data_IF_303951102196
#
_entry.id   IF_303951102196
#
_cell.length_a   1.000
_cell.length_b   1.000
_cell.length_c   1.000
_cell.angle_alpha   90.00
_cell.angle_beta   90.00
_cell.angle_gamma   90.00
#
_symmetry.space_group_name_H-M   'P 1'
#
loop_
_entity.id
_entity.type
_entity.pdbx_description
1 polymer ?
#
# COMPACT_ATOMS: atom_id res chain seq x y z
N UNK A 1 -9.73 10.43 8.40
CA UNK A 1 -9.01 9.71 7.91
C UNK A 1 -8.12 10.75 7.46
N UNK A 2 -6.93 10.44 7.73
CA UNK A 2 -5.93 11.09 6.98
C UNK A 2 -4.58 10.63 6.48
N UNK A 3 -4.17 11.23 5.51
CA UNK A 3 -3.21 10.52 4.92
C UNK A 3 -1.78 9.80 6.24
N UNK A 4 -1.32 10.20 7.20
CA UNK A 4 -0.46 9.61 7.85
C UNK A 4 -1.10 8.11 8.19
N UNK A 5 -2.40 8.25 8.61
CA UNK A 5 -2.83 6.82 8.85
C UNK A 5 -2.98 5.46 7.58
N UNK A 6 -3.07 6.05 6.50
CA UNK A 6 -2.76 5.32 4.95
C UNK A 6 -1.21 5.04 4.90
N UNK A 7 -0.23 6.21 5.42
CA UNK A 7 1.15 5.46 5.22
C UNK A 7 1.27 4.53 6.99
N UNK A 8 0.99 4.63 7.39
CA UNK A 8 1.19 3.58 8.73
C UNK A 8 0.66 2.42 8.55
N UNK A 9 -0.11 2.10 7.69
CA UNK A 9 -1.00 0.91 6.81
C UNK A 9 0.40 0.48 5.98
N UNK A 10 0.43 1.23 4.94
CA UNK A 10 1.54 0.82 3.85
C UNK A 10 2.89 0.43 4.71
N UNK A 11 3.39 0.95 5.53
CA UNK A 11 4.53 0.42 6.42
C UNK A 11 4.59 -0.91 7.10
N UNK A 12 3.25 -0.99 7.76
CA UNK A 12 3.11 -1.94 8.30
C UNK A 12 2.79 -3.53 7.37
N UNK A 13 2.48 -3.04 6.41
CA UNK A 13 2.11 -3.91 5.42
C UNK A 13 3.35 -4.36 4.60
N UNK A 14 4.16 -3.51 4.63
CA UNK A 14 5.87 -3.72 4.30
C UNK A 14 6.62 -4.23 5.04
N UNK A 15 6.29 -4.17 6.48
CA UNK A 15 7.21 -4.91 7.55
C UNK A 15 6.71 -6.58 7.44
N UNK A 16 5.16 -6.51 6.92
CA UNK A 16 4.79 -7.89 6.98
C UNK A 16 5.46 -8.88 5.93
N UNK A 17 5.24 -8.03 4.61
CA UNK A 17 6.14 -8.48 3.37
C UNK A 17 7.52 -9.09 3.87
N UNK A 18 8.40 -8.42 4.46
CA UNK A 18 9.47 -9.37 4.80
C UNK A 18 9.86 -9.93 6.38
N UNK A 19 8.38 -10.08 6.52
CA UNK A 19 8.72 -11.32 7.86
C UNK A 19 8.31 -13.01 7.32
N UNK A 20 9.03 -13.84 8.26
CA UNK A 20 8.80 -15.50 7.46
C UNK A 20 7.39 -15.61 7.98
N UNK A 21 6.80 -16.25 6.97
CA UNK A 21 4.97 -16.91 7.43
C UNK A 21 4.30 -16.00 5.97
N UNK A 22 4.99 -14.91 5.88
CA UNK A 22 3.99 -13.96 4.95
C UNK A 22 4.33 -14.02 3.12
N UNK A 23 3.64 -14.28 2.48
CA UNK A 23 4.33 -13.81 0.73
C UNK A 23 4.24 -12.26 0.85
N UNK A 24 5.02 -11.37 -0.32
CA UNK A 24 4.74 -10.47 -0.91
C UNK A 24 3.99 -10.63 -1.35
N UNK A 25 3.72 -11.22 -2.38
CA UNK A 25 1.97 -10.74 -3.38
C UNK A 25 1.12 -10.53 -2.26
N UNK A 26 0.57 -11.33 -1.55
CA UNK A 26 -0.36 -11.63 -0.51
C UNK A 26 -0.12 -9.89 0.33
N UNK A 27 0.81 -9.75 0.67
CA UNK A 27 0.75 -8.28 1.13
C UNK A 27 0.62 -7.25 0.41
N UNK A 28 1.33 -7.35 -1.35
CA UNK A 28 1.20 -6.23 -2.29
C UNK A 28 -0.41 -6.40 -2.28
N UNK A 29 -1.50 -7.30 -2.37
CA UNK A 29 -2.91 -7.38 -2.79
C UNK A 29 -3.23 -6.48 -1.71
N UNK A 30 -3.10 -6.41 -0.58
CA UNK A 30 -3.69 -6.19 0.62
C UNK A 30 -3.64 -4.52 0.82
N UNK A 31 -2.24 -4.34 0.26
CA UNK A 31 -1.78 -2.87 0.19
C UNK A 31 -2.68 -2.04 -1.00
N UNK A 32 -2.57 -2.73 -2.07
CA UNK A 32 -3.38 -2.27 -3.17
C UNK A 32 -4.98 -2.06 -3.03
N UNK A 33 -5.78 -3.01 -1.79
CA UNK A 33 -7.16 -3.14 -1.24
C UNK A 33 -7.03 -2.01 -0.47
N UNK A 34 -5.80 -2.27 0.37
CA UNK A 34 -6.76 -0.63 1.51
C UNK A 34 -6.19 0.69 0.80
N UNK A 35 -5.85 0.87 0.07
CA UNK A 35 -4.95 2.12 -0.94
C UNK A 35 -6.47 2.59 -1.42
N UNK A 36 -7.55 1.63 -2.32
CA UNK A 36 -8.13 1.81 -2.75
C UNK A 36 -9.77 2.04 -2.42
N UNK A 37 -9.81 1.37 -0.90
CA UNK A 37 -10.88 1.43 0.16
C UNK A 37 -10.81 2.60 0.39
N UNK A 38 -9.62 2.98 0.77
CA UNK A 38 -8.80 4.70 1.35
C UNK A 38 -9.59 5.47 0.36
N UNK A 39 -8.96 5.72 -0.88
CA UNK A 39 -9.23 6.53 -1.74
C UNK A 39 -11.00 6.25 -1.88
N UNK A 40 -11.84 5.99 -2.33
CA UNK A 40 -13.16 5.67 -2.22
C UNK A 40 -13.85 5.98 -1.08
N UNK A 41 -13.06 5.91 0.19
CA UNK A 41 -14.00 6.16 1.61
C UNK A 41 -13.50 8.20 1.14
N UNK A 42 -12.53 8.49 1.02
CA UNK A 42 -12.37 9.70 1.03
C UNK A 42 -13.47 10.48 -0.03
N UNK A 43 -13.71 9.95 -1.46
CA UNK A 43 -14.50 10.93 -2.53
C UNK A 43 -16.07 10.36 -2.01
N UNK A 44 -16.39 9.31 -1.05
CA UNK A 44 -17.55 9.62 -0.53
C UNK A 44 -17.74 10.39 0.42
N UNK A 45 -17.01 10.77 1.31
CA UNK A 45 -16.95 11.95 2.19
C UNK A 45 -16.49 13.61 1.47
N UNK A 46 -16.74 13.35 0.33
CA UNK A 46 -16.25 14.75 -0.26
C UNK A 46 -15.22 15.06 -0.29
N UNK A 47 -13.72 14.50 -0.11
CA UNK A 47 -12.73 14.61 -0.15
C UNK A 47 -11.49 14.72 -1.11
N UNK A 48 -12.06 14.78 -2.06
CA UNK A 48 -11.37 14.64 -3.43
C UNK A 48 -9.91 14.99 -3.30
N UNK A 49 -9.02 16.16 -2.56
CA UNK A 49 -7.59 16.20 -2.49
C UNK A 49 -7.26 15.22 -1.54
N UNK A 50 -7.61 14.76 -0.41
CA UNK A 50 -7.19 13.38 0.19
C UNK A 50 -7.61 12.00 -1.13
N UNK A 51 -8.71 11.71 -1.79
CA UNK A 51 -8.59 10.76 -2.14
C UNK A 51 -7.39 10.80 -3.19
N UNK A 52 -7.16 12.04 -3.81
CA UNK A 52 -5.79 12.15 -5.09
C UNK A 52 -4.98 11.77 -4.22
N UNK A 53 -4.69 12.59 -3.52
CA UNK A 53 -3.18 12.22 -2.22
C UNK A 53 -3.05 10.49 -1.90
N UNK A 54 -4.21 10.14 -1.78
CA UNK A 54 -3.98 8.66 -1.67
C UNK A 54 -3.50 7.74 -2.52
N UNK A 55 -4.05 7.87 -3.79
CA UNK A 55 -3.77 7.49 -4.98
C UNK A 55 -2.06 7.42 -5.36
N UNK A 56 -1.87 8.78 -5.25
CA UNK A 56 -0.65 9.29 -5.73
C UNK A 56 0.52 9.00 -4.78
N UNK A 57 -0.03 8.28 -3.21
CA UNK A 57 1.08 8.15 -2.76
C UNK A 57 1.26 6.36 -3.00
N UNK A 58 0.68 5.87 -3.08
CA UNK A 58 0.36 4.28 -3.83
C UNK A 58 1.22 4.46 -5.16
N UNK A 59 1.32 5.23 -5.86
CA UNK A 59 1.82 5.16 -7.67
C UNK A 59 3.11 5.56 -7.43
N UNK A 60 3.50 6.91 -6.50
CA UNK A 60 4.83 7.46 -6.25
C UNK A 60 5.77 6.69 -5.47
N UNK A 61 5.36 5.99 -4.73
CA UNK A 61 6.12 5.74 -3.63
C UNK A 61 5.90 3.81 -3.02
N UNK A 62 4.64 3.30 -2.62
CA UNK A 62 4.68 2.49 -2.33
C UNK A 62 4.73 1.20 -3.25
N UNK A 63 3.68 0.91 -4.46
CA UNK A 63 4.04 0.99 -5.17
C UNK A 63 5.31 -0.25 -5.62
N UNK A 64 6.56 0.82 -5.77
CA UNK A 64 7.34 0.15 -6.61
C UNK A 64 8.21 -0.39 -5.47
N UNK A 65 7.89 0.12 -3.92
CA UNK A 65 8.56 -0.35 -2.73
C UNK A 65 7.76 -2.07 -2.53
N UNK A 66 6.76 -2.23 -2.65
CA UNK A 66 5.92 -3.45 -2.80
C UNK A 66 6.98 -4.66 -4.10
N UNK A 67 7.43 -3.65 -5.43
CA UNK A 67 7.58 -4.67 -6.41
C UNK A 67 8.90 -5.13 -5.73
N UNK A 68 9.69 -4.04 -5.68
CA UNK A 68 11.02 -4.16 -5.34
C UNK A 68 11.53 -5.12 -4.54
N UNK A 69 10.22 -5.28 -3.60
CA UNK A 69 10.64 -6.79 -2.41
C UNK A 69 10.00 -8.32 -3.09
N UNK A 70 9.12 -7.98 -3.69
CA UNK A 70 8.44 -9.05 -4.89
C UNK A 70 10.09 -9.87 -5.73
N UNK A 71 10.24 -8.69 -6.11
CA UNK A 71 11.43 -9.29 -7.31
C UNK A 71 13.07 -8.92 -6.14
N UNK A 72 12.97 -9.25 -5.27
CA UNK A 72 13.88 -9.98 -3.88
C UNK A 72 13.44 -11.57 -4.12
N UNK A 73 12.15 -11.58 -2.99
CA UNK A 73 11.49 -12.79 -3.20
C UNK A 73 12.12 -13.69 -4.35
N UNK A 74 11.54 -12.79 -5.46
CA UNK A 74 11.61 -13.87 -6.36
C UNK A 74 13.21 -14.73 -6.80
N UNK A 75 13.90 -13.43 -6.79
CA UNK A 75 15.47 -13.66 -6.69
C UNK A 75 16.25 -14.62 -5.89
N UNK A 76 15.64 -15.09 -4.75
CA UNK A 76 15.94 -15.90 -3.19
C UNK A 76 15.20 -17.32 -3.44
N UNK A 77 14.45 -17.65 -4.94
CA UNK A 77 13.68 -18.84 -4.78
C UNK A 77 14.59 -19.91 -5.76
#
# INVERSE_FOLDING_TARGET
MTIEIVKKQMERLLKYAHTPGFTVEHCYHMAYGSISMASNIALELGDCQLSIAIDRLWDDTYREMFLKAYREELAQQ
#
